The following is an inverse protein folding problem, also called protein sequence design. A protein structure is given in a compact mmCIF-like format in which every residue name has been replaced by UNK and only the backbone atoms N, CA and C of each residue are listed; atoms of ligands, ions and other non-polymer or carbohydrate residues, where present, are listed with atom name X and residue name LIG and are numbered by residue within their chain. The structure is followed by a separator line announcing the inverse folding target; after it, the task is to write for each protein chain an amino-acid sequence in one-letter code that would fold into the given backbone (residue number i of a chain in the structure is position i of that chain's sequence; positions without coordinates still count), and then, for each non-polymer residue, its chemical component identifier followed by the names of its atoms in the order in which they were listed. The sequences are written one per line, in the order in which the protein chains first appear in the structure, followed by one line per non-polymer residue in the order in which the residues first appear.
data_IF_045431359876
#
_entry.id   IF_045431359876
#
_cell.length_a   1.000
_cell.length_b   1.000
_cell.length_c   1.000
_cell.angle_alpha   90.00
_cell.angle_beta   90.00
_cell.angle_gamma   90.00
#
_symmetry.space_group_name_H-M   'P 1'
#
loop_
_entity.id
_entity.type
_entity.pdbx_description
1 polymer ?
#
# COMPACT_ATOMS: atom_id res chain seq x y z
N UNK A 1 -21.79 31.93 -19.09
CA UNK A 1 -20.41 31.65 -19.33
C UNK A 1 -20.63 30.10 -19.66
N UNK A 2 -20.01 29.97 -20.85
CA UNK A 2 -19.71 28.67 -21.34
C UNK A 2 -18.88 27.66 -20.98
N UNK A 3 -19.64 26.83 -20.05
CA UNK A 3 -18.69 25.42 -19.76
C UNK A 3 -18.19 24.79 -21.21
N UNK A 4 -16.87 25.03 -20.96
CA UNK A 4 -16.13 24.16 -22.42
C UNK A 4 -15.58 23.10 -21.76
N UNK A 5 -16.89 21.81 -21.31
CA UNK A 5 -16.59 20.62 -21.31
C UNK A 5 -16.13 19.93 -22.23
N UNK A 6 -14.70 19.63 -22.23
CA UNK A 6 -13.82 19.43 -22.90
C UNK A 6 -13.91 17.63 -22.67
N UNK A 7 -14.79 17.05 -23.51
CA UNK A 7 -15.61 15.88 -23.68
C UNK A 7 -14.34 15.38 -24.39
N UNK A 8 -13.28 14.43 -24.20
CA UNK A 8 -12.80 13.50 -24.72
C UNK A 8 -13.86 12.56 -26.13
N UNK A 9 -13.73 13.54 -27.14
CA UNK A 9 -13.87 12.40 -28.29
C UNK A 9 -13.11 11.44 -29.20
N UNK A 10 -13.24 10.54 -29.26
CA UNK A 10 -12.22 10.06 -30.29
C UNK A 10 -11.88 10.61 -31.72
N UNK A 11 -10.82 10.46 -32.47
CA UNK A 11 -10.55 10.74 -33.57
C UNK A 11 -10.12 10.12 -34.48
N UNK A 12 -10.93 9.45 -35.02
CA UNK A 12 -10.66 8.58 -36.24
C UNK A 12 -9.76 9.05 -37.44
N UNK A 13 -9.51 10.40 -37.73
CA UNK A 13 -8.15 10.84 -38.59
C UNK A 13 -7.16 11.35 -37.88
N UNK A 14 -6.83 10.76 -36.69
CA UNK A 14 -5.51 10.34 -35.69
C UNK A 14 -5.39 9.18 -36.21
N UNK A 15 -6.17 7.91 -36.56
CA UNK A 15 -5.90 6.35 -36.24
C UNK A 15 -4.71 6.26 -37.07
N UNK A 16 -3.47 5.86 -36.79
CA UNK A 16 -2.91 5.20 -37.66
C UNK A 16 -2.69 3.26 -37.74
N UNK A 17 -2.86 3.02 -38.97
CA UNK A 17 -2.94 1.49 -39.64
C UNK A 17 -1.61 1.01 -38.69
N UNK A 18 -1.47 0.13 -37.79
CA UNK A 18 -0.72 -0.53 -37.75
C UNK A 18 -0.80 -1.96 -38.05
N UNK A 19 0.42 -2.53 -38.07
CA UNK A 19 0.18 -4.45 -37.78
C UNK A 19 -0.08 -4.86 -36.54
N UNK A 20 -0.52 -6.01 -36.06
CA UNK A 20 -0.95 -6.19 -34.70
C UNK A 20 0.67 -6.37 -33.87
N UNK A 21 1.32 -6.83 -34.40
CA UNK A 21 2.93 -6.75 -34.00
C UNK A 21 3.22 -5.43 -33.47
N UNK A 22 3.04 -4.49 -33.94
CA UNK A 22 3.24 -3.11 -33.80
C UNK A 22 2.77 -2.02 -32.54
N UNK A 23 1.17 -2.38 -32.69
CA UNK A 23 0.16 -2.01 -32.26
C UNK A 23 0.46 -2.74 -30.15
N UNK A 24 1.01 -4.44 -30.55
CA UNK A 24 0.55 -4.77 -29.16
C UNK A 24 2.25 -4.02 -28.44
N UNK A 25 3.42 -3.93 -29.34
CA UNK A 25 4.55 -3.60 -28.87
C UNK A 25 4.82 -1.82 -28.35
N UNK A 26 3.66 -1.12 -28.72
CA UNK A 26 3.47 0.21 -28.25
C UNK A 26 2.76 0.27 -27.23
N UNK A 27 1.62 -0.38 -26.54
CA UNK A 27 0.81 -0.97 -26.06
C UNK A 27 1.67 -0.95 -24.93
N UNK A 28 2.59 -2.26 -25.04
CA UNK A 28 3.52 -2.58 -23.60
C UNK A 28 4.24 -1.66 -23.30
N UNK A 29 4.58 -0.93 -24.63
CA UNK A 29 5.66 0.47 -23.94
C UNK A 29 5.49 1.37 -23.24
N UNK A 30 3.77 1.66 -23.69
CA UNK A 30 2.96 2.75 -22.46
C UNK A 30 2.54 2.42 -21.19
N UNK A 31 2.20 0.74 -21.45
CA UNK A 31 2.33 0.15 -19.91
C UNK A 31 3.26 0.05 -19.04
N UNK A 32 4.48 -0.38 -19.54
CA UNK A 32 5.60 -0.35 -18.83
C UNK A 32 6.22 1.06 -18.34
N UNK A 33 5.84 1.82 -19.39
CA UNK A 33 6.13 3.56 -18.76
C UNK A 33 5.36 3.82 -17.69
N UNK A 34 3.67 3.56 -17.66
CA UNK A 34 2.66 3.84 -16.76
C UNK A 34 2.91 3.24 -15.86
N UNK A 35 3.47 2.02 -15.48
CA UNK A 35 4.02 0.83 -14.31
C UNK A 35 5.36 1.61 -13.77
N UNK A 36 6.61 2.13 -14.01
CA UNK A 36 7.75 2.58 -14.00
C UNK A 36 8.51 1.18 -13.49
N UNK A 37 8.67 0.28 -14.90
CA UNK A 37 9.29 -0.85 -15.13
C UNK A 37 9.58 -1.21 -16.32
N UNK A 38 10.20 -1.89 -16.98
CA UNK A 38 10.97 -2.35 -17.92
C UNK A 38 10.97 -4.03 -18.43
N UNK A 39 9.25 -4.01 -17.89
CA UNK A 39 8.77 -5.48 -17.28
C UNK A 39 7.70 -5.67 -18.49
N UNK A 40 7.60 -6.08 -19.29
CA UNK A 40 5.49 -6.15 -19.67
C UNK A 40 4.69 -6.61 -18.58
N UNK A 41 5.04 -8.19 -18.35
CA UNK A 41 4.55 -8.73 -17.02
C UNK A 41 4.63 -8.04 -15.94
N UNK A 42 5.46 -7.20 -15.60
CA UNK A 42 5.47 -6.55 -13.87
C UNK A 42 4.49 -5.35 -14.16
N UNK A 43 4.14 -4.74 -15.89
CA UNK A 43 3.60 -3.41 -15.98
C UNK A 43 1.92 -3.74 -15.85
N UNK A 44 2.19 -4.98 -16.25
CA UNK A 44 0.37 -5.74 -16.02
C UNK A 44 0.25 -5.86 -14.61
N UNK A 45 1.01 -6.41 -13.91
CA UNK A 45 1.01 -6.72 -12.07
C UNK A 45 0.78 -5.71 -11.65
N UNK A 46 1.48 -4.59 -11.67
CA UNK A 46 1.30 -3.47 -10.97
C UNK A 46 -0.23 -2.44 -12.02
N UNK A 47 -0.70 -2.61 -12.76
CA UNK A 47 -1.71 -2.11 -13.28
C UNK A 47 -3.33 -2.33 -13.17
N UNK A 48 -2.76 -4.18 -12.82
CA UNK A 48 -4.23 -4.98 -12.69
C UNK A 48 -4.18 -5.12 -11.18
N UNK A 49 -2.97 -4.17 -10.02
CA UNK A 49 -3.72 -4.15 -8.65
C UNK A 49 -3.11 -5.67 -7.93
N UNK A 50 -1.77 -6.11 -8.41
CA UNK A 50 -0.89 -6.55 -7.71
C UNK A 50 -0.33 -6.13 -6.80
N UNK A 51 -0.29 -5.90 -5.59
CA UNK A 51 0.22 -5.44 -4.25
C UNK A 51 1.98 -5.74 -4.52
N UNK A 52 2.68 -4.57 -4.60
CA UNK A 52 4.49 -4.38 -4.25
C UNK A 52 4.33 -5.51 -3.73
N UNK A 53 5.18 -6.67 -3.83
CA UNK A 53 5.72 -8.00 -3.03
C UNK A 53 7.00 -7.31 -2.69
N UNK A 54 7.86 -6.44 -3.09
CA UNK A 54 9.12 -5.76 -2.73
C UNK A 54 9.52 -5.13 -1.94
N UNK A 55 8.65 -4.30 -1.15
CA UNK A 55 8.72 -3.71 0.56
C UNK A 55 9.00 -4.78 1.90
N UNK A 56 10.04 -5.27 1.83
CA UNK A 56 10.54 -6.05 2.98
C UNK A 56 9.83 -5.10 4.03
N UNK A 57 8.72 -5.35 4.65
CA UNK A 57 8.16 -5.41 5.85
C UNK A 57 8.43 -6.07 7.15
N UNK A 58 8.76 -5.04 7.77
CA UNK A 58 8.51 -6.21 9.11
C UNK A 58 7.45 -7.18 9.27
N UNK A 59 7.49 -8.05 9.68
CA UNK A 59 5.96 -9.29 9.91
C UNK A 59 5.58 -8.76 10.84
N UNK A 60 4.53 -8.68 11.15
CA UNK A 60 3.35 -8.81 12.05
C UNK A 60 3.71 -9.35 12.67
N UNK A 61 4.01 -10.01 13.71
CA UNK A 61 3.88 -10.79 15.01
C UNK A 61 2.52 -11.06 15.66
N UNK A 62 2.14 -11.84 15.91
CA UNK A 62 0.65 -12.03 17.33
C UNK A 62 1.42 -12.45 18.54
N UNK A 63 1.65 -12.01 19.43
CA UNK A 63 2.01 -12.66 20.67
C UNK A 63 1.14 -12.54 21.73
N UNK A 64 0.74 -13.90 22.42
CA UNK A 64 0.01 -14.64 22.92
C UNK A 64 0.49 -15.07 24.64
N UNK A 65 -0.02 -14.32 25.79
CA UNK A 65 1.47 -13.72 27.30
C UNK A 65 0.15 -14.50 28.06
N UNK A 66 0.29 -15.10 29.04
CA UNK A 66 -0.42 -14.98 30.28
C UNK A 66 -0.12 -14.40 31.33
N UNK A 67 -1.02 -13.88 31.98
CA UNK A 67 -0.37 -12.97 33.22
C UNK A 67 -1.48 -13.05 34.38
N UNK A 68 -0.99 -12.57 35.27
CA UNK A 68 -1.82 -12.57 36.72
C UNK A 68 -3.22 -11.81 36.29
N UNK A 69 -4.22 -11.56 37.00
CA UNK A 69 -5.15 -11.13 36.85
C UNK A 69 -4.88 -10.11 37.09
N UNK A 70 -3.92 -9.87 38.55
CA UNK A 70 -3.71 -7.97 39.28
C UNK A 70 -3.32 -6.99 38.09
N UNK A 71 -2.30 -8.28 37.36
CA UNK A 71 -1.67 -7.44 36.51
C UNK A 71 -2.13 -6.79 35.33
N UNK A 72 -3.47 -7.96 34.61
CA UNK A 72 -4.52 -7.15 33.68
C UNK A 72 -5.40 -5.97 34.64
N UNK A 73 -5.38 -5.87 35.17
CA UNK A 73 -6.47 -4.59 36.08
C UNK A 73 -5.70 -3.62 36.52
N UNK A 74 -4.37 -3.96 36.53
CA UNK A 74 -3.31 -2.31 36.69
C UNK A 74 -2.83 -1.60 35.08
N UNK A 75 -2.93 -2.57 34.38
CA UNK A 75 -2.48 -2.67 32.80
C UNK A 75 -3.26 -1.65 32.27
N UNK A 76 -4.88 -2.06 32.37
CA UNK A 76 -6.30 -1.85 32.15
C UNK A 76 -6.44 -0.64 32.61
N UNK A 77 -6.43 -0.22 33.92
CA UNK A 77 -6.60 1.13 34.60
C UNK A 77 -5.76 1.97 33.85
N UNK A 78 -4.73 1.78 33.79
CA UNK A 78 -2.99 2.73 33.06
C UNK A 78 -3.96 2.69 31.35
N UNK A 79 -4.29 2.12 30.81
CA UNK A 79 -4.69 1.97 29.65
C UNK A 79 -5.80 3.14 29.30
N UNK A 80 -6.64 2.77 30.52
CA UNK A 80 -7.98 3.92 30.26
C UNK A 80 -7.74 4.80 30.43
N UNK A 81 -6.61 5.44 31.73
CA UNK A 81 -6.31 6.64 31.86
C UNK A 81 -5.45 7.83 30.77
N UNK A 82 -5.06 6.43 29.99
CA UNK A 82 -4.40 7.42 28.85
C UNK A 82 -5.56 7.13 27.11
N UNK A 83 -6.54 6.86 27.72
CA UNK A 83 -7.50 6.52 26.65
C UNK A 83 -6.85 5.87 25.30
N UNK A 84 -6.25 4.81 26.19
CA UNK A 84 -5.24 3.70 24.75
C UNK A 84 -6.09 2.38 25.13
N UNK A 85 -5.94 1.64 24.01
CA UNK A 85 -6.68 0.14 24.47
C UNK A 85 -5.54 -0.75 25.07
N UNK A 86 -5.88 -1.77 25.42
CA UNK A 86 -4.47 -2.67 26.26
C UNK A 86 -3.34 -2.44 25.30
N UNK A 87 -3.79 -3.30 24.03
CA UNK A 87 -2.82 -3.35 23.29
C UNK A 87 -1.56 -2.22 22.85
N UNK A 88 -2.58 -1.46 22.53
CA UNK A 88 -1.59 -0.23 22.04
C UNK A 88 -1.04 0.59 23.03
N UNK A 89 -1.77 0.80 24.59
CA UNK A 89 -0.80 0.96 25.74
C UNK A 89 0.69 -0.28 25.92
N UNK A 90 0.33 -1.41 25.87
CA UNK A 90 1.63 -2.01 25.53
C UNK A 90 2.50 -2.43 24.39
N UNK A 91 2.62 -1.72 23.60
CA UNK A 91 3.46 -1.50 22.16
C UNK A 91 3.93 -0.32 22.37
N UNK A 92 3.30 0.98 23.15
CA UNK A 92 3.69 2.07 23.70
C UNK A 92 4.73 1.75 24.90
N UNK A 93 4.68 1.53 25.96
CA UNK A 93 5.46 0.74 27.08
C UNK A 93 7.07 0.15 26.30
N UNK A 94 6.61 -1.34 25.58
CA UNK A 94 7.82 -1.72 25.03
C UNK A 94 8.43 -1.10 23.57
N UNK A 95 7.64 -0.27 23.07
CA UNK A 95 8.38 0.43 21.75
C UNK A 95 9.19 1.71 22.70
N UNK A 96 8.59 2.28 23.67
CA UNK A 96 9.52 3.43 24.40
C UNK A 96 10.90 3.02 25.07
N UNK A 97 10.62 1.65 25.44
CA UNK A 97 12.01 1.16 26.09
C UNK A 97 12.69 0.39 24.68
N UNK A 98 12.43 -0.30 23.50
CA UNK A 98 12.90 -0.21 22.26
C UNK A 98 13.47 0.67 21.86
N UNK A 99 13.22 2.07 21.81
CA UNK A 99 13.42 3.33 21.35
C UNK A 99 14.34 4.13 21.82
N UNK A 100 14.93 3.48 23.25
CA UNK A 100 15.94 4.41 23.96
C UNK A 100 17.00 3.34 23.89
N UNK A 101 18.37 4.15 23.04
CA UNK A 101 19.40 3.87 23.00
C UNK A 101 20.36 3.55 24.40
N UNK A 102 20.75 2.30 24.78
CA UNK A 102 21.25 2.18 26.39
C UNK A 102 22.40 3.22 26.63
#
# INVERSE_FOLDING_TARGET
MANDDKVWRWDDAKAQASSGAEAQARMDALLMKAADTDDPDDAVSVLLGRPRVAEEREETVKIQVRVPRSWQEQIDRKADGERLSRSEYLRRIIGRDALQPA
#
